data_IF_246208882687
#
_entry.id   IF_246208882687
#
_cell.length_a   1.000
_cell.length_b   1.000
_cell.length_c   1.000
_cell.angle_alpha   90.00
_cell.angle_beta   90.00
_cell.angle_gamma   90.00
#
_symmetry.space_group_name_H-M   'P 1'
#
loop_
_entity.id
_entity.type
_entity.pdbx_description
1 polymer ?
#
# COMPACT_ATOMS: atom_id res chain seq x y z
N UNK A 1 -3.29 21.64 -15.32
CA UNK A 1 -4.80 21.53 -15.00
C UNK A 1 -5.11 20.73 -13.67
N UNK A 2 -5.34 21.82 -12.77
CA UNK A 2 -5.42 21.01 -11.51
C UNK A 2 -6.49 20.41 -11.11
N UNK A 3 -7.96 21.28 -11.61
CA UNK A 3 -9.12 20.69 -11.34
C UNK A 3 -9.63 19.41 -12.19
N UNK A 4 -9.10 19.35 -13.29
CA UNK A 4 -8.88 18.40 -14.44
C UNK A 4 -8.16 17.29 -13.58
N UNK A 5 -6.85 17.12 -12.59
CA UNK A 5 -6.65 15.89 -12.42
C UNK A 5 -7.99 15.62 -11.22
N UNK A 6 -8.17 16.99 -10.36
CA UNK A 6 -8.90 16.35 -9.22
C UNK A 6 -10.48 15.36 -9.62
N UNK A 7 -10.57 15.79 -10.79
CA UNK A 7 -12.23 15.46 -11.29
C UNK A 7 -12.02 13.53 -11.60
N UNK A 8 -10.20 13.11 -12.92
CA UNK A 8 -10.06 12.22 -13.20
C UNK A 8 -10.05 11.44 -11.61
N UNK A 9 -9.10 12.31 -10.47
CA UNK A 9 -8.83 11.41 -9.53
C UNK A 9 -10.31 10.63 -8.81
N UNK A 10 -11.21 11.49 -8.47
CA UNK A 10 -12.76 11.22 -8.13
C UNK A 10 -13.09 9.98 -8.57
N UNK A 11 -13.16 9.97 -9.86
CA UNK A 11 -13.95 8.78 -11.12
C UNK A 11 -13.05 7.67 -10.95
N UNK A 12 -11.54 7.69 -10.96
CA UNK A 12 -10.81 6.50 -10.79
C UNK A 12 -11.10 6.16 -9.10
N UNK A 13 -10.66 6.70 -8.16
CA UNK A 13 -10.83 6.49 -6.57
C UNK A 13 -12.23 5.91 -6.23
N UNK A 14 -13.30 6.26 -7.01
CA UNK A 14 -15.04 5.36 -6.91
C UNK A 14 -14.71 3.94 -7.65
N UNK A 15 -13.79 4.10 -8.65
CA UNK A 15 -14.11 3.17 -9.72
C UNK A 15 -12.95 1.83 -8.69
N UNK A 16 -12.80 1.97 -7.53
CA UNK A 16 -11.15 1.07 -6.63
C UNK A 16 -12.26 -0.04 -6.21
N UNK A 17 -12.37 -1.06 -5.11
CA UNK A 17 -12.71 -1.70 -4.07
C UNK A 17 -12.86 -0.53 -3.40
N UNK A 18 -13.85 -1.15 -2.24
CA UNK A 18 -13.82 -0.26 -0.75
C UNK A 18 -12.73 -1.05 -0.03
N UNK A 19 -12.15 -1.72 -0.14
CA UNK A 19 -10.98 -2.82 0.38
C UNK A 19 -9.93 -2.56 0.13
N UNK A 20 -8.96 -1.96 0.06
CA UNK A 20 -7.77 -1.31 0.27
C UNK A 20 -6.55 -2.49 1.07
N UNK A 21 -5.14 -2.76 0.66
CA UNK A 21 -4.65 -3.27 1.06
C UNK A 21 -4.46 -3.20 2.56
N UNK A 22 -5.19 -3.74 3.46
CA UNK A 22 -4.48 -3.26 5.02
C UNK A 22 -3.52 -2.83 5.30
N UNK A 23 -2.23 -3.13 5.23
CA UNK A 23 -1.31 -2.68 5.59
C UNK A 23 -0.50 -1.53 4.14
N UNK A 24 -1.29 -1.25 3.57
CA UNK A 24 -1.02 -0.18 2.69
C UNK A 24 -1.92 1.08 3.70
N UNK A 25 -0.21 2.19 4.25
CA UNK A 25 -0.51 3.38 4.64
C UNK A 25 -0.01 4.65 4.20
N UNK A 26 1.07 4.22 3.04
CA UNK A 26 0.70 5.27 1.51
C UNK A 26 -0.19 5.58 0.97
N UNK A 27 -0.58 7.33 0.63
CA UNK A 27 -1.73 7.85 0.01
C UNK A 27 -3.16 7.81 -0.06
N UNK A 28 -3.41 7.12 1.56
CA UNK A 28 -4.57 6.50 1.97
C UNK A 28 -5.12 7.63 3.25
N UNK A 29 -6.78 8.00 3.17
CA UNK A 29 -7.18 8.73 4.11
C UNK A 29 -7.19 7.75 5.26
N UNK A 30 -6.46 8.86 6.83
CA UNK A 30 -6.70 8.45 7.90
C UNK A 30 -5.79 6.99 8.55
N UNK A 31 -4.10 7.20 7.23
CA UNK A 31 -3.23 6.43 7.36
C UNK A 31 -2.23 7.18 7.94
N UNK A 32 -0.99 7.29 8.48
CA UNK A 32 0.23 7.79 8.22
C UNK A 32 1.51 7.08 8.43
N UNK A 33 2.71 7.52 8.01
CA UNK A 33 3.96 6.85 8.27
C UNK A 33 4.22 6.02 9.64
N UNK A 34 3.59 7.04 10.53
CA UNK A 34 3.70 6.46 12.10
C UNK A 34 2.74 5.31 12.33
N UNK A 35 1.87 5.33 11.66
CA UNK A 35 1.17 3.82 11.73
C UNK A 35 1.48 2.69 11.07
N UNK A 36 2.58 2.84 10.04
CA UNK A 36 3.40 2.01 9.61
C UNK A 36 4.45 1.91 10.66
N UNK A 37 5.34 2.50 10.90
CA UNK A 37 6.37 2.07 11.31
C UNK A 37 5.45 1.72 13.43
N UNK A 38 5.09 1.98 13.98
CA UNK A 38 4.40 1.50 15.27
C UNK A 38 3.71 0.37 15.14
N UNK A 39 3.19 -0.65 13.41
CA UNK A 39 3.22 -1.92 13.32
C UNK A 39 4.17 -2.41 12.90
N UNK A 40 4.82 -2.00 12.36
CA UNK A 40 6.47 -2.48 12.03
C UNK A 40 7.27 -3.03 13.37
N UNK A 41 7.08 -1.95 14.08
CA UNK A 41 7.87 -2.31 15.37
C UNK A 41 7.23 -3.20 16.43
N UNK A 42 6.09 -2.88 16.59
CA UNK A 42 5.32 -3.76 17.27
C UNK A 42 5.36 -5.08 16.95
N UNK A 43 5.44 -4.95 15.50
CA UNK A 43 5.51 -6.85 15.21
C UNK A 43 6.80 -7.64 15.70
N UNK A 44 7.49 -6.51 14.94
CA UNK A 44 9.47 -7.23 15.46
C UNK A 44 9.48 -7.34 17.00
N UNK A 45 9.34 -6.23 17.71
CA UNK A 45 9.32 -6.61 18.80
C UNK A 45 8.40 -8.26 19.67
N UNK A 46 7.45 -7.78 19.40
CA UNK A 46 6.57 -9.15 19.74
C UNK A 46 6.79 -10.45 19.24
N UNK A 47 7.18 -10.39 17.96
CA UNK A 47 8.29 -12.12 17.64
C UNK A 47 9.78 -12.32 18.69
N UNK A 48 10.00 -11.14 18.61
CA UNK A 48 11.64 -10.87 20.01
C UNK A 48 10.84 -11.45 21.19
N UNK A 49 9.89 -11.16 21.72
CA UNK A 49 9.65 -11.25 23.12
C UNK A 49 9.36 -12.63 23.15
N UNK A 50 9.06 -14.05 22.41
CA UNK A 50 8.92 -15.10 22.25
C UNK A 50 9.25 -15.57 23.27
N UNK A 51 9.37 -15.70 24.86
CA UNK A 51 9.94 -16.66 25.78
C UNK A 51 10.35 -17.69 25.37
N UNK A 52 11.71 -17.94 25.97
CA UNK A 52 12.39 -19.28 25.45
C UNK A 52 12.60 -19.65 23.72
N UNK A 53 12.49 -18.98 23.17
CA UNK A 53 12.85 -19.15 21.73
C UNK A 53 14.12 -18.30 21.32
N UNK A 54 15.19 -18.59 20.48
CA UNK A 54 16.40 -17.81 20.50
C UNK A 54 15.84 -17.13 18.65
N UNK A 55 14.64 -15.91 18.96
CA UNK A 55 13.98 -15.67 17.89
C UNK A 55 15.14 -14.21 17.27
N UNK A 56 15.01 -14.27 16.01
CA UNK A 56 15.80 -13.09 15.65
C UNK A 56 14.86 -12.86 14.30
N UNK A 57 14.97 -11.14 13.83
CA UNK A 57 13.85 -10.43 12.99
C UNK A 57 14.97 -10.55 11.87
N UNK A 58 14.65 -10.44 10.86
CA UNK A 58 15.18 -9.76 9.25
C UNK A 58 14.22 -9.17 9.10
N UNK A 59 14.58 -7.88 8.23
CA UNK A 59 13.82 -6.72 7.68
C UNK A 59 14.47 -6.67 6.10
N UNK A 60 13.56 -6.81 5.55
CA UNK A 60 14.13 -6.77 3.69
C UNK A 60 13.13 -5.02 3.47
N UNK A 61 13.99 -4.30 2.70
CA UNK A 61 13.45 -3.03 2.33
C UNK A 61 14.02 -3.02 0.93
N UNK A 62 12.82 -3.17 0.12
CA UNK A 62 12.35 -3.03 -1.51
C UNK A 62 12.35 -1.12 -2.01
N UNK A 63 12.57 -0.94 -2.76
CA UNK A 63 12.44 0.38 -3.56
C UNK A 63 12.20 0.06 -4.71
N UNK A 64 11.36 0.65 -5.42
CA UNK A 64 11.22 0.88 -6.63
C UNK A 64 12.21 2.28 -7.12
N UNK A 65 13.31 2.08 -7.91
CA UNK A 65 13.72 3.10 -8.99
C UNK A 65 12.74 3.80 -10.01
N UNK A 66 12.60 5.15 -9.61
CA UNK A 66 11.63 5.99 -10.65
C UNK A 66 10.39 5.29 -10.35
N UNK A 67 9.80 4.86 -9.36
CA UNK A 67 8.41 4.26 -9.90
C UNK A 67 7.41 4.69 -10.76
N UNK A 68 7.25 5.84 -10.49
CA UNK A 68 6.17 6.71 -11.51
C UNK A 68 6.95 6.85 -13.07
N UNK A 69 8.14 6.60 -13.45
CA UNK A 69 8.29 7.16 -14.54
C UNK A 69 9.08 5.37 -15.13
N UNK A 70 8.61 4.46 -14.17
CA UNK A 70 8.57 3.31 -15.37
C UNK A 70 7.41 2.44 -14.57
N UNK A 71 6.22 2.90 -14.58
CA UNK A 71 4.80 2.29 -14.87
C UNK A 71 4.48 1.81 -16.17
N UNK A 72 4.36 0.58 -16.86
CA UNK A 72 3.83 0.17 -18.01
C UNK A 72 2.23 0.54 -18.09
N UNK A 73 2.08 1.47 -19.44
CA UNK A 73 0.64 1.92 -19.44
C UNK A 73 -0.72 1.26 -19.24
N UNK A 74 -0.09 0.14 -20.07
CA UNK A 74 -1.18 -0.98 -20.82
C UNK A 74 -1.56 -1.42 -19.41
N UNK A 75 -1.00 -2.46 -18.81
CA UNK A 75 -0.57 -2.99 -16.85
C UNK A 75 -1.23 -2.17 -16.26
N UNK A 76 -1.33 -0.74 -16.14
CA UNK A 76 -2.03 0.08 -15.34
C UNK A 76 -3.31 0.22 -15.76
N UNK A 77 -3.57 0.34 -16.89
CA UNK A 77 -4.99 0.31 -17.47
C UNK A 77 -6.16 -1.02 -17.31
N UNK A 78 -5.58 -1.77 -17.18
CA UNK A 78 -6.17 -3.21 -16.85
C UNK A 78 -6.41 -3.64 -15.34
N UNK A 79 -5.82 -3.02 -14.53
CA UNK A 79 -5.53 -3.56 -13.07
C UNK A 79 -7.07 -2.93 -12.48
N UNK A 80 -6.83 -1.39 -12.63
CA UNK A 80 -8.94 -1.00 -11.86
C UNK A 80 -9.78 -2.09 -12.60
N UNK A 81 -9.94 -2.61 -13.84
CA UNK A 81 -11.12 -3.06 -14.45
C UNK A 81 -10.89 -4.66 -13.85
N UNK A 82 -9.78 -4.70 -13.56
CA UNK A 82 -9.69 -6.65 -12.77
C UNK A 82 -10.43 -6.40 -11.61
N UNK A 83 -10.34 -5.37 -10.80
CA UNK A 83 -10.92 -5.35 -9.16
C UNK A 83 -12.14 -4.79 -9.29
N UNK A 84 -12.97 -5.41 -10.58
CA UNK A 84 -14.56 -4.87 -10.24
C UNK A 84 -15.40 -5.78 -10.61
N UNK A 85 -14.95 -7.08 -10.89
CA UNK A 85 -15.38 -7.95 -11.28
C UNK A 85 -15.94 -9.15 -9.53
N UNK A 86 -17.32 -8.98 -9.35
CA UNK A 86 -17.62 -9.80 -8.51
C UNK A 86 -17.49 -11.28 -9.17
N UNK A 87 -16.75 -12.36 -7.91
CA UNK A 87 -16.95 -13.83 -8.07
C UNK A 87 -18.93 -14.29 -8.14
#
# INVERSE_FOLDING_TARGET
>A
MKCFERLVKSFITSSLPESLDPLQFAYRANRSTDDAIALTLHTALSHLDQRNRNTYVRMLFIDYSSAFNTIVPSKLAIKPRAQQRPL
#
